data_IF_318981863274
#
_entry.id   IF_318981863274
#
_cell.length_a   1.000
_cell.length_b   1.000
_cell.length_c   1.000
_cell.angle_alpha   90.00
_cell.angle_beta   90.00
_cell.angle_gamma   90.00
#
_symmetry.space_group_name_H-M   'P 1'
#
loop_
_entity.id
_entity.type
_entity.pdbx_description
1 polymer ?
#
# COMPACT_ATOMS: atom_id res chain seq x y z
N UNK A 1 9.22 11.89 -2.91
CA UNK A 1 8.84 12.06 -3.79
C UNK A 1 8.95 10.04 -4.70
N UNK A 2 8.73 9.51 -4.86
CA UNK A 2 9.19 8.26 -5.70
C UNK A 2 8.13 7.86 -6.27
N UNK A 3 8.62 6.11 -6.88
CA UNK A 3 7.54 5.80 -8.16
C UNK A 3 7.10 4.66 -6.99
N UNK A 4 5.77 4.41 -7.83
CA UNK A 4 5.48 3.18 -7.17
C UNK A 4 4.55 2.43 -8.39
N UNK A 5 4.95 0.77 -8.63
CA UNK A 5 4.10 0.35 -9.62
C UNK A 5 3.31 -1.06 -9.27
N UNK A 6 2.55 -1.33 -9.97
CA UNK A 6 1.41 -1.78 -9.18
C UNK A 6 1.49 -3.31 -10.37
N UNK A 7 1.59 -4.56 -10.54
CA UNK A 7 1.12 -5.27 -11.41
C UNK A 7 0.21 -6.55 -10.52
N UNK A 8 -0.74 -6.61 -11.54
CA UNK A 8 -1.58 -7.53 -10.85
C UNK A 8 -1.84 -8.96 -12.18
N UNK A 9 -1.62 -9.70 -11.47
CA UNK A 9 -1.39 -11.59 -12.66
C UNK A 9 -2.76 -12.15 -12.50
N UNK A 10 -3.48 -12.69 -13.67
CA UNK A 10 -4.18 -13.58 -13.75
C UNK A 10 -3.74 -14.45 -14.28
N UNK A 11 -3.45 -15.56 -13.52
CA UNK A 11 -2.79 -17.28 -13.77
C UNK A 11 -3.86 -18.25 -14.77
N UNK A 12 -3.08 -18.63 -15.77
CA UNK A 12 -3.96 -19.40 -16.79
C UNK A 12 -4.64 -20.92 -16.08
N UNK A 13 -4.37 -20.76 -14.18
CA UNK A 13 -4.44 -22.54 -13.92
C UNK A 13 -5.81 -22.44 -13.76
N UNK A 14 -6.18 -23.57 -13.64
CA UNK A 14 -7.64 -23.89 -13.07
C UNK A 14 -7.76 -23.45 -11.79
N UNK A 15 -9.10 -22.65 -11.82
CA UNK A 15 -9.63 -22.09 -10.71
C UNK A 15 -10.57 -22.73 -9.98
N UNK A 16 -11.02 -23.40 -9.08
CA UNK A 16 -12.15 -24.03 -8.60
C UNK A 16 -12.94 -22.72 -7.55
N UNK A 17 -14.31 -22.49 -8.38
CA UNK A 17 -15.19 -21.45 -7.68
C UNK A 17 -15.59 -22.19 -6.43
N UNK A 18 -15.62 -21.59 -5.24
CA UNK A 18 -16.03 -21.67 -3.80
C UNK A 18 -16.85 -21.23 -3.36
N UNK A 19 -18.40 -21.85 -2.93
CA UNK A 19 -19.62 -21.34 -2.03
C UNK A 19 -18.56 -20.63 -0.90
N UNK A 20 -18.18 -19.54 0.06
CA UNK A 20 -17.81 -19.26 0.94
C UNK A 20 -19.01 -18.97 1.59
N UNK A 21 -18.80 -18.58 3.14
CA UNK A 21 -19.89 -18.18 4.20
C UNK A 21 -19.40 -16.66 4.00
N UNK A 22 -20.72 -15.38 4.02
CA UNK A 22 -20.52 -14.08 3.27
C UNK A 22 -19.25 -13.56 4.23
N UNK A 23 -18.89 -12.76 4.10
CA UNK A 23 -17.78 -11.80 5.58
C UNK A 23 -19.00 -10.77 6.03
N UNK A 24 -20.09 -9.97 4.72
CA UNK A 24 -20.33 -8.84 5.49
C UNK A 24 -21.42 -9.13 5.86
N UNK A 25 -21.73 -8.56 7.15
CA UNK A 25 -22.81 -8.61 8.18
C UNK A 25 -24.26 -8.82 8.03
N UNK A 26 -24.88 -7.56 6.63
CA UNK A 26 -25.73 -7.81 6.24
C UNK A 26 -26.11 -9.51 5.63
N UNK A 27 -24.86 -9.57 4.87
CA UNK A 27 -25.04 -11.02 3.70
C UNK A 27 -25.34 -11.83 5.12
N UNK A 28 -24.07 -11.89 5.86
CA UNK A 28 -23.93 -12.56 7.18
C UNK A 28 -25.83 -13.51 7.98
N UNK A 29 -26.62 -12.08 7.62
CA UNK A 29 -27.67 -12.35 8.07
C UNK A 29 -28.35 -13.08 7.08
N UNK A 30 -28.52 -12.09 5.72
CA UNK A 30 -28.95 -12.89 5.03
C UNK A 30 -29.10 -14.65 4.53
N UNK A 31 -27.71 -15.08 4.36
CA UNK A 31 -26.73 -16.40 4.10
C UNK A 31 -27.77 -17.21 5.56
N UNK A 32 -28.05 -16.68 7.11
CA UNK A 32 -28.52 -17.80 7.77
C UNK A 32 -30.48 -17.73 7.68
N UNK A 33 -30.82 -17.03 7.27
CA UNK A 33 -32.09 -16.49 6.71
C UNK A 33 -32.39 -17.69 5.72
N UNK A 34 -31.95 -17.47 4.54
CA UNK A 34 -31.93 -18.21 3.49
C UNK A 34 -30.99 -19.13 3.31
N UNK A 35 -30.72 -20.09 4.43
CA UNK A 35 -30.44 -21.69 4.74
C UNK A 35 -29.19 -21.66 3.30
N UNK A 36 -28.13 -20.51 3.28
CA UNK A 36 -26.96 -20.85 2.48
C UNK A 36 -27.28 -20.72 0.86
N UNK A 37 -28.85 -20.10 0.41
CA UNK A 37 -28.85 -19.33 -0.77
C UNK A 37 -28.01 -18.59 -1.30
N UNK A 38 -27.55 -17.41 -0.32
CA UNK A 38 -26.67 -16.45 -0.87
C UNK A 38 -25.52 -16.57 -0.10
N UNK A 39 -24.52 -17.22 -0.65
CA UNK A 39 -22.83 -17.27 -0.23
C UNK A 39 -22.00 -16.76 -1.30
N UNK A 40 -21.29 -15.89 -0.76
CA UNK A 40 -20.30 -14.89 -1.67
C UNK A 40 -18.98 -16.18 -2.02
N UNK A 41 -19.04 -16.15 -3.23
CA UNK A 41 -18.40 -16.83 -4.50
C UNK A 41 -16.58 -16.11 -3.86
N UNK A 42 -16.11 -16.95 -3.87
CA UNK A 42 -14.39 -17.57 -4.42
C UNK A 42 -14.04 -17.99 -4.98
N UNK A 43 -12.80 -17.42 -5.63
CA UNK A 43 -12.23 -18.75 -6.89
C UNK A 43 -10.79 -18.47 -6.47
N UNK A 44 -10.58 -20.00 -6.22
CA UNK A 44 -9.40 -20.58 -5.29
C UNK A 44 -8.44 -21.43 -6.50
N UNK A 45 -7.45 -20.83 -6.49
CA UNK A 45 -5.98 -21.29 -7.13
C UNK A 45 -5.79 -22.52 -6.92
N UNK A 46 -5.11 -23.74 -7.86
CA UNK A 46 -4.61 -25.16 -7.95
C UNK A 46 -3.17 -24.99 -7.63
N UNK A 47 -2.40 -23.94 -7.77
CA UNK A 47 -1.04 -24.07 -7.45
C UNK A 47 -0.28 -24.11 -6.34
N UNK A 48 0.16 -24.95 -5.63
CA UNK A 48 0.88 -24.77 -4.67
C UNK A 48 1.81 -23.52 -4.38
N UNK A 49 2.12 -23.70 -3.24
CA UNK A 49 3.01 -22.38 -2.62
C UNK A 49 4.47 -22.52 -3.38
N UNK A 50 5.38 -23.68 -3.34
CA UNK A 50 6.29 -24.29 -3.87
C UNK A 50 6.56 -24.08 -5.29
N UNK A 51 5.53 -24.38 -6.21
CA UNK A 51 5.52 -24.24 -7.35
C UNK A 51 5.54 -22.92 -8.06
N UNK A 52 4.55 -22.10 -7.30
CA UNK A 52 4.70 -20.40 -8.08
C UNK A 52 5.77 -19.83 -7.36
N UNK A 53 6.14 -20.03 -6.43
CA UNK A 53 7.42 -19.20 -5.75
C UNK A 53 9.04 -19.56 -6.48
N UNK A 54 8.76 -20.74 -7.36
CA UNK A 54 9.63 -21.49 -7.92
C UNK A 54 9.16 -20.99 -9.49
N UNK A 55 8.40 -20.43 -9.46
CA UNK A 55 7.89 -19.41 -11.36
C UNK A 55 8.84 -17.98 -10.92
N UNK A 56 8.20 -17.91 -9.76
CA UNK A 56 8.68 -16.43 -9.24
C UNK A 56 10.38 -15.95 -9.12
N UNK A 57 10.83 -17.13 -8.71
CA UNK A 57 12.26 -16.97 -8.63
C UNK A 57 13.06 -17.47 -10.01
N UNK A 58 12.27 -18.24 -11.05
CA UNK A 58 13.20 -18.09 -12.64
C UNK A 58 12.90 -16.74 -12.92
N UNK A 59 12.03 -16.52 -12.61
CA UNK A 59 11.78 -14.95 -13.11
C UNK A 59 12.53 -13.29 -13.02
N UNK A 60 12.59 -13.56 -11.42
CA UNK A 60 13.39 -12.60 -10.58
C UNK A 60 15.05 -13.01 -10.71
N UNK A 61 15.51 -14.21 -11.09
CA UNK A 61 16.79 -14.28 -11.35
C UNK A 61 17.43 -13.90 -12.98
N UNK A 62 15.80 -14.25 -13.49
CA UNK A 62 15.91 -13.55 -15.06
C UNK A 62 16.60 -12.16 -15.39
N UNK A 63 16.10 -11.53 -13.86
CA UNK A 63 16.02 -10.57 -14.71
C UNK A 63 17.46 -10.15 -13.25
N UNK A 64 18.30 -10.70 -12.88
CA UNK A 64 19.39 -10.63 -11.79
C UNK A 64 18.90 -10.05 -10.66
N UNK A 65 17.05 -10.21 -10.25
CA UNK A 65 17.00 -9.96 -8.99
C UNK A 65 17.24 -11.00 -8.20
N UNK A 66 18.29 -11.11 -7.44
CA UNK A 66 19.37 -11.86 -6.09
C UNK A 66 19.14 -11.39 -4.69
N UNK A 67 18.74 -10.74 -4.61
CA UNK A 67 18.31 -10.33 -3.40
C UNK A 67 17.34 -10.29 -2.60
N UNK A 68 17.19 -10.82 -1.39
CA UNK A 68 15.94 -11.48 -0.57
C UNK A 68 15.82 -10.48 0.70
N UNK A 69 15.17 -9.85 0.97
CA UNK A 69 14.32 -9.07 2.11
C UNK A 69 13.40 -10.09 3.27
N UNK A 70 12.54 -10.91 2.51
CA UNK A 70 11.65 -11.30 3.74
C UNK A 70 10.81 -12.55 2.88
N UNK A 71 10.48 -13.86 3.70
CA UNK A 71 9.39 -14.94 2.92
C UNK A 71 8.97 -14.97 4.04
N UNK A 72 7.45 -14.85 4.04
CA UNK A 72 6.43 -15.17 4.27
C UNK A 72 5.53 -16.10 4.54
N UNK A 73 4.71 -17.00 5.37
CA UNK A 73 3.91 -17.30 4.44
C UNK A 73 3.10 -17.60 5.66
N UNK A 74 1.17 -17.81 5.73
CA UNK A 74 0.36 -17.47 6.15
C UNK A 74 1.02 -16.39 7.65
N UNK A 75 1.58 -15.61 7.29
CA UNK A 75 2.14 -14.41 8.72
C UNK A 75 2.96 -15.20 9.22
N UNK A 76 3.68 -16.07 8.99
CA UNK A 76 5.00 -16.49 9.51
C UNK A 76 5.97 -16.40 8.70
N UNK A 77 6.75 -15.76 8.91
CA UNK A 77 8.16 -15.26 8.58
C UNK A 77 9.22 -16.40 8.53
N UNK A 78 9.34 -17.42 7.29
CA UNK A 78 10.45 -18.33 6.94
C UNK A 78 11.63 -17.57 6.72
N UNK A 79 12.00 -16.61 5.71
CA UNK A 79 13.28 -15.90 6.24
C UNK A 79 12.88 -13.87 5.80
N UNK A 80 13.91 -13.75 6.85
CA UNK A 80 13.92 -12.47 6.90
C UNK A 80 15.36 -11.75 6.82
N UNK A 81 16.14 -11.04 6.33
CA UNK A 81 17.05 -10.28 6.27
C UNK A 81 17.20 -9.13 7.07
N UNK A 82 17.62 -8.95 8.19
CA UNK A 82 18.24 -8.09 8.88
C UNK A 82 19.05 -7.22 8.91
N UNK A 83 20.01 -7.83 7.99
CA UNK A 83 21.57 -7.47 8.19
C UNK A 83 22.48 -7.36 6.40
N UNK A 84 21.19 -7.10 5.83
CA UNK A 84 21.29 -7.00 4.19
C UNK A 84 22.72 -8.28 3.44
N UNK A 85 22.17 -9.16 3.77
CA UNK A 85 23.03 -10.05 2.95
C UNK A 85 23.01 -9.88 1.13
N UNK A 86 23.88 -10.53 0.86
CA UNK A 86 23.42 -10.39 -0.74
C UNK A 86 23.40 -11.84 -1.40
N UNK A 87 23.07 -11.76 -2.97
CA UNK A 87 22.87 -13.28 -3.46
C UNK A 87 22.16 -14.26 -2.17
N UNK A 88 21.27 -14.21 -1.85
CA UNK A 88 20.45 -15.07 -0.55
C UNK A 88 18.86 -15.40 -1.21
N UNK A 89 18.59 -14.78 -2.36
CA UNK A 89 17.12 -15.24 -2.81
C UNK A 89 17.41 -16.89 -2.63
N UNK A 90 18.13 -17.35 -3.94
CA UNK A 90 17.75 -19.17 -3.99
C UNK A 90 18.10 -19.84 -2.44
N UNK A 91 19.13 -19.26 -1.49
CA UNK A 91 19.23 -20.20 -0.41
C UNK A 91 17.86 -19.72 0.51
N UNK A 92 17.32 -18.72 0.39
CA UNK A 92 15.82 -18.73 1.06
C UNK A 92 14.80 -19.54 0.61
N UNK A 93 14.62 -19.78 -0.59
CA UNK A 93 13.92 -20.32 -1.53
C UNK A 93 14.45 -21.48 -0.88
N UNK A 94 15.40 -22.23 -1.41
CA UNK A 94 15.24 -23.74 -1.12
C UNK A 94 15.32 -23.92 0.37
N UNK A 95 15.83 -23.27 1.39
CA UNK A 95 15.64 -23.19 2.75
C UNK A 95 13.88 -23.67 3.28
N UNK A 96 13.04 -22.75 2.48
CA UNK A 96 11.60 -22.63 2.64
C UNK A 96 11.05 -23.68 1.90
N UNK A 97 11.49 -24.37 0.97
CA UNK A 97 11.07 -25.73 0.67
C UNK A 97 11.31 -26.89 1.34
N UNK A 98 12.53 -27.06 2.00
CA UNK A 98 12.93 -27.78 3.05
C UNK A 98 12.28 -27.75 4.27
N UNK A 99 11.61 -26.44 4.78
CA UNK A 99 10.80 -26.29 6.16
C UNK A 99 9.50 -26.47 5.44
N UNK A 100 8.79 -26.47 4.64
CA UNK A 100 7.21 -26.53 4.26
C UNK A 100 6.89 -28.00 3.72
N UNK A 101 6.30 -28.43 4.54
CA UNK A 101 5.73 -30.14 4.42
C UNK A 101 4.62 -29.68 3.29
N UNK A 102 4.42 -31.10 2.52
CA UNK A 102 3.46 -30.95 1.13
C UNK A 102 1.84 -30.77 2.01
N UNK A 103 1.46 -30.78 2.79
CA UNK A 103 0.00 -30.48 3.67
C UNK A 103 0.13 -28.22 3.19
N UNK A 104 1.16 -27.99 4.66
CA UNK A 104 1.45 -26.76 4.16
C UNK A 104 1.70 -26.25 2.67
N UNK A 105 2.29 -26.88 1.64
CA UNK A 105 2.56 -26.20 0.61
C UNK A 105 1.12 -26.34 -0.33
N UNK A 106 0.29 -27.46 -0.05
CA UNK A 106 -1.21 -27.30 -0.84
C UNK A 106 -1.84 -26.42 0.41
N UNK A 107 -2.07 -26.21 1.28
CA UNK A 107 -2.90 -25.77 2.04
C UNK A 107 -2.78 -24.68 2.59
N UNK A 108 -1.78 -23.57 2.07
CA UNK A 108 -1.24 -21.74 2.51
C UNK A 108 -2.78 -20.37 1.63
N UNK A 109 -3.03 -19.88 2.74
CA UNK A 109 -3.94 -18.85 2.32
C UNK A 109 -2.88 -17.65 1.41
N UNK A 110 -1.74 -17.45 2.03
CA UNK A 110 -1.41 -15.88 1.59
C UNK A 110 0.15 -16.45 1.87
N UNK A 111 0.90 -16.33 0.33
CA UNK A 111 2.70 -15.85 0.47
C UNK A 111 2.78 -14.24 0.17
N UNK A 112 3.90 -13.95 0.91
CA UNK A 112 4.39 -12.09 0.96
C UNK A 112 5.67 -12.35 0.47
N UNK A 113 6.43 -12.32 -0.20
CA UNK A 113 8.09 -11.77 -1.09
C UNK A 113 8.23 -10.64 -0.76
N UNK A 114 9.15 -10.39 -0.01
CA UNK A 114 10.02 -9.21 -0.25
C UNK A 114 11.15 -9.31 -0.68
N UNK A 115 11.52 -8.60 -1.98
CA UNK A 115 12.69 -8.28 -2.68
C UNK A 115 13.57 -6.76 -2.53
N UNK A 116 14.95 -6.75 -2.68
CA UNK A 116 15.32 -5.67 -3.15
C UNK A 116 16.22 -5.93 -4.08
N UNK A 117 16.14 -4.92 -5.24
CA UNK A 117 17.24 -4.76 -6.89
C UNK A 117 17.59 -3.26 -6.41
N UNK A 118 18.38 -3.30 -7.48
CA UNK A 118 19.23 -1.75 -7.99
C UNK A 118 19.60 -1.81 -8.82
N UNK A 119 19.47 -0.60 -10.10
CA UNK A 119 19.89 -0.23 -10.81
C UNK A 119 20.54 1.04 -11.11
N UNK A 120 20.94 1.54 -11.99
CA UNK A 120 21.67 2.77 -12.19
C UNK A 120 20.87 3.99 -12.21
N UNK A 121 19.46 3.69 -11.84
CA UNK A 121 18.73 4.93 -11.40
C UNK A 121 18.04 4.60 -10.07
N UNK A 122 17.71 3.41 -9.39
CA UNK A 122 17.05 3.14 -8.20
C UNK A 122 17.28 2.17 -8.19
N UNK A 123 16.60 2.56 -6.70
CA UNK A 123 16.98 1.11 -5.54
C UNK A 123 15.24 0.89 -5.47
N UNK A 124 14.86 -0.39 -5.63
CA UNK A 124 13.83 -0.69 -5.97
C UNK A 124 13.39 -1.55 -4.55
N UNK A 125 12.15 -1.92 -3.99
CA UNK A 125 11.84 -2.67 -3.31
C UNK A 125 10.79 -3.35 -4.08
N UNK A 126 10.77 -4.61 -4.29
CA UNK A 126 9.85 -5.50 -4.46
C UNK A 126 9.25 -6.26 -3.62
N UNK A 127 7.63 -5.94 -3.81
CA UNK A 127 6.52 -6.87 -2.75
C UNK A 127 5.69 -7.65 -3.65
N UNK A 128 5.77 -8.88 -3.25
CA UNK A 128 4.66 -10.08 -4.36
C UNK A 128 4.00 -10.43 -3.08
N UNK A 129 2.13 -9.97 -3.45
CA UNK A 129 1.78 -10.81 -2.63
C UNK A 129 0.74 -12.06 -3.38
N UNK A 130 0.42 -12.99 -2.96
CA UNK A 130 -0.03 -14.12 -3.45
C UNK A 130 -0.92 -14.55 -2.44
N UNK A 131 -2.56 -14.50 -3.14
CA UNK A 131 -3.61 -14.99 -1.80
C UNK A 131 -3.70 -15.92 -2.78
N UNK A 132 -4.18 -16.79 -2.23
CA UNK A 132 -4.54 -18.46 -3.10
C UNK A 132 -6.17 -18.47 -3.31
N UNK A 133 -6.81 -18.06 -2.36
CA UNK A 133 -8.03 -18.00 -2.41
C UNK A 133 -8.27 -16.33 -2.43
N UNK A 134 -9.55 -15.85 -3.48
CA UNK A 134 -9.15 -14.18 -3.86
C UNK A 134 -11.07 -14.51 -5.00
N UNK A 135 -11.65 -12.98 -3.99
CA UNK A 135 -12.89 -12.56 -5.17
C UNK A 135 -12.51 -12.98 -6.51
N UNK A 136 -13.83 -13.57 -7.04
CA UNK A 136 -14.44 -13.40 -8.52
C UNK A 136 -13.52 -12.35 -8.74
N UNK A 137 -13.16 -12.60 -10.13
CA UNK A 137 -12.46 -11.01 -10.89
C UNK A 137 -11.36 -10.49 -10.36
N UNK A 138 -10.52 -10.42 -9.34
CA UNK A 138 -9.78 -9.93 -8.47
C UNK A 138 -8.51 -11.13 -8.42
N UNK A 139 -7.66 -10.49 -8.91
CA UNK A 139 -6.15 -11.22 -9.29
C UNK A 139 -5.41 -11.80 -8.33
N UNK A 140 -5.08 -12.49 -8.26
CA UNK A 140 -4.25 -13.74 -6.94
C UNK A 140 -3.03 -13.11 -6.77
N UNK A 141 -2.23 -13.00 -7.68
CA UNK A 141 -1.05 -12.76 -7.96
C UNK A 141 -0.92 -10.69 -7.76
N UNK A 142 0.12 -10.09 -6.83
CA UNK A 142 0.27 -8.94 -6.80
C UNK A 142 1.62 -8.53 -6.79
N UNK A 143 2.42 -7.62 -7.50
CA UNK A 143 3.64 -6.91 -7.22
C UNK A 143 3.56 -5.76 -7.23
N UNK A 144 4.04 -5.07 -5.90
CA UNK A 144 4.06 -3.48 -5.99
C UNK A 144 5.67 -3.13 -5.64
N UNK A 145 6.21 -2.42 -6.83
CA UNK A 145 7.54 -2.43 -6.79
C UNK A 145 7.41 -0.95 -6.67
N UNK A 146 8.57 -0.53 -5.57
CA UNK A 146 8.57 0.53 -5.64
C UNK A 146 10.25 1.20 -5.89
N UNK A 147 9.71 2.08 -6.98
CA UNK A 147 11.24 2.60 -7.26
C UNK A 147 12.01 4.27 -6.46
N UNK A 148 12.84 3.94 -5.60
CA UNK A 148 13.60 5.18 -4.83
C UNK A 148 14.62 5.57 -5.86
N UNK A 149 14.75 7.09 -5.94
CA UNK A 149 15.60 7.72 -6.82
C UNK A 149 16.98 7.52 -6.31
N UNK A 150 17.69 6.77 -6.86
CA UNK A 150 19.27 6.74 -6.32
C UNK A 150 20.24 8.02 -6.24
N UNK A 151 19.91 8.98 -7.49
CA UNK A 151 20.66 10.11 -7.08
C UNK A 151 20.26 11.12 -6.25
N UNK A 152 19.25 11.00 -5.58
CA UNK A 152 18.83 11.69 -3.92
C UNK A 152 19.09 11.34 -2.79
N UNK A 153 19.72 9.81 -2.92
CA UNK A 153 20.21 9.39 -1.70
C UNK A 153 21.72 9.58 -1.38
N UNK A 154 22.29 10.63 -1.57
CA UNK A 154 23.93 10.75 -1.35
C UNK A 154 23.62 12.15 -1.44
N UNK A 155 25.02 12.49 -0.81
CA UNK A 155 25.69 14.09 -1.04
C UNK A 155 24.58 15.33 -0.65
N UNK A 156 24.24 16.31 -1.07
CA UNK A 156 23.66 17.30 -0.61
C UNK A 156 22.42 17.38 -1.42
N UNK A 157 21.35 16.51 -0.84
CA UNK A 157 20.36 16.25 -1.26
C UNK A 157 19.41 17.36 -1.64
N UNK A 158 19.31 17.90 0.00
CA UNK A 158 18.43 19.60 -0.41
C UNK A 158 18.76 20.45 -1.37
N UNK A 159 20.22 19.98 -2.11
CA UNK A 159 20.45 21.46 -3.09
C UNK A 159 19.78 20.74 -4.08
N UNK A 160 19.89 19.11 -4.60
CA UNK A 160 19.53 18.62 -5.81
C UNK A 160 18.18 18.84 -5.91
N UNK A 161 17.68 18.38 -4.97
CA UNK A 161 15.94 18.58 -5.02
C UNK A 161 15.57 20.01 -5.48
N UNK A 162 16.19 21.15 -4.68
CA UNK A 162 16.24 22.15 -5.18
C UNK A 162 16.31 22.84 -6.92
N UNK A 163 17.51 22.15 -7.42
CA UNK A 163 17.90 22.04 -9.12
C UNK A 163 16.87 21.88 -9.55
N UNK A 164 16.36 20.68 -9.50
CA UNK A 164 15.21 19.73 -9.85
C UNK A 164 14.05 20.53 -9.69
N UNK A 165 13.67 21.56 -9.19
CA UNK A 165 12.05 22.06 -8.92
C UNK A 165 12.80 23.22 -9.19
N UNK A 166 13.76 24.08 -9.51
CA UNK A 166 13.84 25.66 -9.84
C UNK A 166 13.32 25.80 -10.91
N UNK A 167 12.58 25.00 -11.97
CA UNK A 167 11.87 25.19 -12.94
C UNK A 167 10.84 24.33 -13.34
N UNK A 168 9.44 24.51 -13.33
CA UNK A 168 8.28 23.71 -14.14
C UNK A 168 9.03 22.51 -15.51
N UNK A 169 9.94 23.09 -15.95
CA UNK A 169 10.79 22.17 -16.95
C UNK A 169 11.79 20.66 -16.58
N UNK A 170 12.44 21.52 -15.96
CA UNK A 170 13.18 20.90 -15.17
C UNK A 170 12.60 19.87 -14.33
N UNK A 171 11.56 20.24 -13.92
CA UNK A 171 10.44 19.83 -12.97
C UNK A 171 10.18 18.07 -13.84
N UNK A 172 9.29 18.53 -14.92
CA UNK A 172 8.71 17.79 -15.95
C UNK A 172 10.03 16.93 -16.14
N UNK A 173 10.45 17.18 -16.65
CA UNK A 173 11.90 16.62 -17.69
C UNK A 173 12.51 15.76 -16.57
N UNK A 174 12.49 15.76 -15.28
CA UNK A 174 13.12 14.74 -14.57
C UNK A 174 11.78 13.72 -14.08
N UNK A 175 10.50 14.31 -14.15
CA UNK A 175 9.55 13.11 -13.51
C UNK A 175 8.93 12.43 -14.84
N UNK A 176 9.68 13.00 -16.56
CA UNK A 176 8.86 12.36 -17.34
C UNK A 176 10.44 10.89 -17.87
N UNK A 177 11.41 11.41 -17.43
CA UNK A 177 13.03 10.00 -17.30
C UNK A 177 12.46 9.50 -16.34
N UNK A 178 12.25 9.72 -15.37
CA UNK A 178 12.18 8.73 -14.38
C UNK A 178 11.29 7.49 -14.22
N UNK A 179 9.54 8.20 -15.02
CA UNK A 179 8.77 7.47 -15.21
C UNK A 179 9.00 6.79 -16.43
N UNK A 180 9.43 7.17 -17.40
CA UNK A 180 10.26 6.12 -18.71
C UNK A 180 11.12 5.24 -18.35
N UNK A 181 12.13 5.43 -17.46
CA UNK A 181 13.25 4.53 -17.14
C UNK A 181 12.23 3.47 -15.83
N UNK A 182 11.40 3.80 -15.18
CA UNK A 182 10.76 2.72 -14.21
C UNK A 182 9.69 2.04 -14.95
N UNK A 183 8.73 2.52 -15.95
CA UNK A 183 8.03 1.86 -16.75
C UNK A 183 8.77 0.65 -17.62
N UNK A 184 10.22 0.87 -18.18
CA UNK A 184 11.16 0.05 -18.82
C UNK A 184 11.07 -1.40 -17.83
N UNK A 185 11.39 -0.65 -16.80
CA UNK A 185 11.81 -2.04 -15.72
C UNK A 185 10.63 -2.63 -15.47
N UNK A 186 9.71 -2.20 -15.29
CA UNK A 186 8.11 -3.06 -14.86
C UNK A 186 7.47 -4.12 -16.09
N UNK A 187 7.96 -3.23 -17.22
CA UNK A 187 7.52 -3.90 -18.62
C UNK A 187 8.78 -5.28 -18.63
N UNK A 188 10.08 -5.17 -18.16
CA UNK A 188 10.63 -6.21 -18.11
C UNK A 188 10.16 -7.45 -17.50
N UNK A 189 9.82 -6.99 -15.95
CA UNK A 189 9.39 -7.89 -15.24
C UNK A 189 7.91 -8.72 -15.54
N UNK A 190 7.01 -8.00 -16.31
CA UNK A 190 5.67 -8.34 -16.82
C UNK A 190 6.24 -9.05 -18.09
N UNK A 191 7.31 -8.92 -19.02
CA UNK A 191 7.73 -10.12 -20.48
C UNK A 191 8.33 -11.00 -19.58
N UNK A 192 9.47 -10.92 -18.49
CA UNK A 192 9.87 -12.06 -18.14
C UNK A 192 8.99 -12.93 -17.52
N UNK A 193 7.52 -12.51 -16.54
CA UNK A 193 6.49 -13.20 -15.98
C UNK A 193 5.57 -14.09 -17.15
N UNK A 194 5.54 -13.49 -17.79
CA UNK A 194 4.82 -13.91 -19.31
C UNK A 194 5.62 -15.20 -20.18
N UNK A 195 6.92 -15.26 -19.35
CA UNK A 195 7.66 -16.74 -20.24
C UNK A 195 7.82 -17.76 -18.96
N UNK A 196 7.74 -17.07 -17.47
CA UNK A 196 7.98 -18.38 -17.01
C UNK A 196 6.52 -18.59 -15.98
N UNK A 197 5.11 -18.09 -16.16
CA UNK A 197 4.53 -18.16 -15.68
C UNK A 197 3.35 -18.23 -16.97
N UNK A 198 2.26 -18.96 -17.19
CA UNK A 198 1.20 -19.08 -18.41
C UNK A 198 -0.06 -18.08 -17.81
N UNK A 199 0.05 -17.31 -17.93
CA UNK A 199 -0.83 -16.30 -17.53
C UNK A 199 -2.03 -15.47 -18.93
N UNK A 200 -3.55 -15.28 -17.95
CA UNK A 200 -4.09 -15.19 -18.95
C UNK A 200 -4.79 -13.63 -19.43
N UNK A 201 -3.79 -12.78 -18.24
CA UNK A 201 -3.73 -11.23 -18.31
C UNK A 201 -2.92 -11.05 -17.30
N UNK A 202 -2.36 -9.82 -17.75
CA UNK A 202 -1.55 -8.92 -16.49
C UNK A 202 -1.82 -7.64 -17.13
N UNK A 203 -2.63 -6.71 -15.75
CA UNK A 203 -2.85 -5.32 -15.72
C UNK A 203 -1.14 -4.81 -14.77
N UNK A 204 -0.90 -3.67 -14.93
CA UNK A 204 0.59 -2.48 -15.01
C UNK A 204 -0.29 -1.40 -14.80
N UNK A 205 0.27 -0.76 -13.55
CA UNK A 205 -0.10 0.68 -13.29
C UNK A 205 1.19 1.44 -12.70
N UNK A 206 0.91 2.62 -12.71
CA UNK A 206 2.20 3.27 -12.21
C UNK A 206 2.04 4.50 -11.55
N UNK A 207 2.09 4.92 -10.32
CA UNK A 207 1.57 5.88 -9.80
C UNK A 207 2.91 6.82 -9.52
N UNK A 208 2.63 8.27 -9.54
CA UNK A 208 3.79 9.43 -8.29
C UNK A 208 3.19 9.39 -7.39
N UNK A 209 3.99 8.92 -6.64
CA UNK A 209 4.18 9.24 -5.23
C UNK A 209 4.64 10.38 -4.61
N UNK A 210 4.00 11.23 -3.60
CA UNK A 210 4.42 11.90 -2.57
C UNK A 210 3.79 11.73 -1.31
N UNK A 211 5.30 12.11 -0.27
CA UNK A 211 5.02 11.88 1.00
C UNK A 211 4.82 13.33 1.62
N UNK A 212 3.50 13.66 2.54
CA UNK A 212 3.17 14.88 2.93
C UNK A 212 3.28 14.05 4.34
N UNK A 213 4.48 14.93 5.11
CA UNK A 213 4.74 14.66 6.77
C UNK A 213 4.03 15.63 7.68
N UNK A 214 3.83 15.23 8.53
CA UNK A 214 2.62 16.66 9.42
C UNK A 214 4.16 16.91 10.13
N UNK A 215 5.39 16.49 9.96
CA UNK A 215 6.93 17.17 10.81
C UNK A 215 7.65 17.25 9.99
N UNK A 216 8.59 18.46 9.89
CA UNK A 216 9.87 18.24 9.17
C UNK A 216 10.27 17.29 9.62
N UNK A 217 11.33 16.36 8.90
CA UNK A 217 12.39 15.21 8.82
C UNK A 217 13.59 15.95 8.40
N UNK A 218 14.92 16.24 9.44
CA UNK A 218 15.65 16.73 9.26
C UNK A 218 16.64 15.81 9.08
N UNK A 219 16.78 14.26 9.44
CA UNK A 219 17.47 13.07 9.35
C UNK A 219 17.07 12.35 9.30
N UNK A 220 17.56 11.27 8.63
CA UNK A 220 17.46 9.65 7.93
C UNK A 220 16.60 8.71 9.26
N UNK A 221 17.40 9.01 9.88
CA UNK A 221 16.85 8.06 11.63
C UNK A 221 15.88 8.66 12.52
N UNK A 222 15.16 9.86 11.87
CA UNK A 222 13.74 10.33 12.25
C UNK A 222 12.40 9.89 11.21
N UNK A 223 12.88 9.05 10.63
CA UNK A 223 12.02 8.32 9.59
C UNK A 223 11.19 7.30 10.13
N UNK A 224 9.63 7.50 10.73
CA UNK A 224 8.83 6.83 11.19
C UNK A 224 8.75 5.27 10.09
N UNK A 225 8.63 4.17 10.47
CA UNK A 225 8.45 2.81 10.43
C UNK A 225 7.07 2.33 10.51
N UNK A 226 6.82 1.66 9.71
CA UNK A 226 5.44 1.20 10.00
C UNK A 226 5.25 -0.40 9.14
N UNK A 227 5.79 -1.21 10.15
CA UNK A 227 6.00 -2.99 9.42
C UNK A 227 4.58 -3.32 9.05
N UNK A 228 3.56 -3.34 9.29
CA UNK A 228 1.94 -3.32 9.81
C UNK A 228 1.82 -3.20 8.09
N UNK A 229 2.00 -1.88 7.59
CA UNK A 229 1.95 -1.33 6.37
C UNK A 229 2.84 -2.05 5.28
N UNK A 230 4.07 -2.15 5.48
CA UNK A 230 4.79 -2.95 4.50
C UNK A 230 5.54 -2.02 3.49
N UNK A 231 5.97 -2.43 2.67
CA UNK A 231 6.72 -0.95 1.81
C UNK A 231 7.63 -0.82 2.02
N UNK A 232 7.66 0.44 1.23
CA UNK A 232 9.24 1.04 1.78
C UNK A 232 8.66 1.89 3.29
N UNK A 233 8.02 1.55 4.08
CA UNK A 233 7.76 2.19 5.63
C UNK A 233 8.56 1.33 6.44
N UNK A 234 8.45 -0.20 5.35
CA UNK A 234 8.55 -1.51 6.60
C UNK A 234 9.73 -1.32 7.56
N UNK A 235 10.84 -0.17 7.15
CA UNK A 235 11.91 -0.31 7.67
C UNK A 235 12.98 -1.13 7.40
N UNK A 236 13.23 -1.80 6.07
CA UNK A 236 14.31 -2.21 5.92
C UNK A 236 15.30 -2.23 5.72
N UNK A 237 16.42 -3.19 5.90
CA UNK A 237 17.74 -2.98 5.86
C UNK A 237 18.36 -1.74 4.58
N UNK A 238 19.03 -0.94 5.01
CA UNK A 238 19.71 0.01 3.66
C UNK A 238 18.61 1.08 2.93
N UNK A 239 17.38 0.99 3.49
CA UNK A 239 16.45 1.88 2.18
C UNK A 239 16.13 3.22 2.84
N UNK A 240 16.60 3.57 4.32
CA UNK A 240 16.08 4.45 4.86
C UNK A 240 17.21 5.94 4.16
N UNK A 241 18.03 5.82 3.58
CA UNK A 241 18.69 6.37 3.06
C UNK A 241 18.45 6.97 1.83
N UNK A 242 18.05 6.19 1.24
CA UNK A 242 17.11 6.26 0.30
C UNK A 242 15.72 6.34 -0.29
N UNK A 243 15.10 6.58 0.75
CA UNK A 243 13.88 7.07 1.58
C UNK A 243 13.50 8.77 2.31
N UNK A 244 14.65 9.23 3.19
CA UNK A 244 14.86 10.21 3.37
C UNK A 244 14.74 11.44 2.19
N UNK A 245 14.96 11.42 1.17
CA UNK A 245 14.72 12.33 0.28
C UNK A 245 13.25 12.56 0.01
N UNK A 246 12.68 11.69 -0.13
CA UNK A 246 10.85 11.51 -0.33
C UNK A 246 10.26 12.12 0.41
N UNK A 247 11.20 12.07 1.90
CA UNK A 247 10.01 13.09 3.10
C UNK A 247 10.08 14.69 3.14
N UNK A 248 11.50 15.16 2.70
CA UNK A 248 11.95 16.41 2.47
C UNK A 248 11.63 17.05 1.24
N UNK A 249 10.83 16.25 0.53
CA UNK A 249 10.70 16.65 -0.87
C UNK A 249 9.35 17.70 -0.89
N UNK A 250 8.14 17.62 -0.08
CA UNK A 250 6.93 18.65 -0.02
C UNK A 250 7.26 20.03 0.55
N UNK A 251 8.26 19.76 1.39
CA UNK A 251 9.26 20.73 2.44
C UNK A 251 9.41 21.85 1.27
N UNK A 252 10.66 21.44 0.76
CA UNK A 252 11.62 22.03 -0.36
C UNK A 252 10.93 22.26 -1.65
N UNK A 253 10.06 21.69 -1.55
CA UNK A 253 8.81 22.55 -2.95
C UNK A 253 8.14 24.03 -2.93
N UNK A 254 7.58 23.03 -1.45
CA UNK A 254 6.79 24.71 -0.99
C UNK A 254 7.24 26.03 -0.91
N UNK A 255 8.88 25.40 -0.55
CA UNK A 255 9.99 26.86 -0.40
C UNK A 255 10.49 27.53 -1.13
N UNK A 256 10.28 26.50 -2.43
CA UNK A 256 10.98 27.31 -3.52
C UNK A 256 10.56 27.95 -4.86
N UNK A 257 9.32 26.98 -5.15
CA UNK A 257 8.98 27.85 -7.10
C UNK A 257 7.44 27.25 -6.94
N UNK A 258 6.56 27.78 -7.68
CA UNK A 258 4.81 27.48 -7.70
C UNK A 258 5.44 25.73 -8.89
N UNK A 259 5.56 24.97 -8.53
CA UNK A 259 5.48 23.94 -9.13
C UNK A 259 4.23 23.45 -9.38
N UNK A 260 3.46 23.15 -10.66
CA UNK A 260 2.45 22.46 -10.91
C UNK A 260 2.48 21.18 -10.73
N UNK A 261 2.28 20.25 -9.88
CA UNK A 261 2.14 18.56 -10.09
C UNK A 261 1.17 18.10 -10.27
N UNK A 262 1.13 17.24 -11.56
CA UNK A 262 0.23 16.65 -12.29
C UNK A 262 -0.32 15.25 -11.77
N UNK A 263 -0.87 14.70 -11.58
CA UNK A 263 -1.44 13.41 -12.12
C UNK A 263 -0.57 12.63 -10.62
N UNK A 264 -0.65 12.74 -9.43
CA UNK A 264 0.17 11.96 -8.39
C UNK A 264 -0.71 11.99 -7.16
N UNK A 265 -0.09 10.71 -6.27
CA UNK A 265 -0.84 10.38 -5.25
C UNK A 265 -0.22 10.79 -4.32
N UNK A 266 -0.95 10.69 -2.55
CA UNK A 266 -0.40 11.43 -2.27
C UNK A 266 -0.69 10.69 -0.79
N UNK A 267 0.64 10.31 0.54
CA UNK A 267 0.09 9.83 1.63
C UNK A 267 0.99 10.33 2.70
N UNK A 268 0.42 9.63 3.82
CA UNK A 268 1.22 10.82 5.16
C UNK A 268 2.73 9.54 5.37
N UNK A 269 3.64 10.72 6.36
CA UNK A 269 4.71 9.83 6.90
C UNK A 269 4.46 8.45 7.46
N UNK A 270 3.53 7.70 7.51
CA UNK A 270 3.37 6.01 8.15
C UNK A 270 3.05 5.37 6.72
N UNK A 271 2.71 6.11 5.04
CA UNK A 271 1.76 5.39 4.45
C UNK A 271 0.30 5.05 4.52
N UNK A 272 0.09 5.70 5.31
CA UNK A 272 -1.65 6.04 4.89
C UNK A 272 -1.75 6.80 4.20
N UNK A 273 -2.63 6.44 2.88
CA UNK A 273 -3.37 6.93 1.51
C UNK A 273 -3.82 8.41 1.80
N UNK A 274 -3.69 9.49 1.02
CA UNK A 274 -4.33 10.89 1.72
C UNK A 274 -5.09 10.87 0.48
N UNK A 275 -5.12 10.52 -0.79
CA UNK A 275 -5.66 10.78 -1.99
C UNK A 275 -4.96 10.72 -3.27
N UNK A 276 -5.69 11.14 -3.89
CA UNK A 276 -4.96 11.93 -5.59
C UNK A 276 -5.31 13.39 -5.79
N UNK A 277 -4.39 13.75 -6.51
CA UNK A 277 -4.74 15.05 -7.34
C UNK A 277 -4.32 15.25 -8.75
N UNK A 278 -5.12 15.82 -9.49
CA UNK A 278 -4.86 15.68 -10.73
C UNK A 278 -3.96 17.18 -11.06
N UNK A 279 -3.82 18.02 -10.49
CA UNK A 279 -3.11 18.84 -10.30
C UNK A 279 -3.48 19.90 -8.98
N UNK A 280 -2.07 20.23 -8.59
CA UNK A 280 -1.78 21.26 -6.96
C UNK A 280 -0.48 21.71 -7.57
N UNK A 281 -0.56 22.89 -7.04
CA UNK A 281 0.48 23.74 -6.66
C UNK A 281 1.44 23.61 -5.79
N UNK A 282 2.50 23.25 -5.75
CA UNK A 282 3.39 23.39 -4.39
C UNK A 282 3.90 24.23 -3.52
N UNK A 283 2.85 25.09 -3.95
CA UNK A 283 2.99 26.54 -2.77
C UNK A 283 1.61 26.25 -1.95
N UNK A 284 0.53 25.37 -2.24
CA UNK A 284 -0.66 25.21 -1.53
C UNK A 284 -0.59 25.15 0.09
N UNK A 285 -1.15 25.48 0.44
CA UNK A 285 -1.16 24.65 1.99
C UNK A 285 -1.26 23.44 2.41
N UNK A 286 -1.21 22.73 1.97
CA UNK A 286 -1.19 20.61 1.82
C UNK A 286 -0.24 20.57 2.07
N UNK A 287 0.93 21.56 1.16
CA UNK A 287 2.51 20.86 1.49
C UNK A 287 3.49 21.75 2.70
N UNK A 288 2.40 22.55 3.16
CA UNK A 288 3.16 23.11 4.32
C UNK A 288 2.66 22.00 5.76
N UNK A 289 3.42 21.36 6.71
CA UNK A 289 3.70 20.62 7.68
C UNK A 289 2.49 21.41 8.73
N UNK A 290 2.40 22.51 8.53
CA UNK A 290 1.76 23.43 9.95
C UNK A 290 -0.15 23.08 9.62
N UNK A 291 -0.21 22.64 8.18
CA UNK A 291 -1.55 22.62 7.91
C UNK A 291 -2.39 21.87 8.59
N UNK A 292 -3.67 21.93 8.56
CA UNK A 292 -4.83 21.64 9.61
C UNK A 292 -5.02 20.22 8.66
N UNK A 293 -5.66 19.29 9.07
CA UNK A 293 -6.73 17.78 8.75
C UNK A 293 -7.40 17.97 7.68
N UNK A 294 -8.10 18.93 8.02
CA UNK A 294 -9.35 19.08 7.55
C UNK A 294 -9.04 19.95 6.06
N UNK A 295 -8.15 20.69 5.67
CA UNK A 295 -7.27 21.09 4.75
C UNK A 295 -6.84 20.02 3.87
N UNK A 296 -6.30 19.02 4.18
CA UNK A 296 -5.67 17.94 3.82
C UNK A 296 -6.62 17.44 3.22
N UNK A 297 -7.93 16.89 3.90
CA UNK A 297 -8.59 15.70 3.57
C UNK A 297 -9.64 16.39 2.19
N UNK A 298 -10.36 17.66 2.05
CA UNK A 298 -10.74 18.61 1.04
C UNK A 298 -10.00 18.16 -0.11
N UNK A 299 -8.67 18.34 -0.13
CA UNK A 299 -8.11 18.13 -1.20
C UNK A 299 -7.80 17.47 -2.00
N UNK A 300 -7.87 16.31 -2.03
CA UNK A 300 -7.60 15.35 -2.46
C UNK A 300 -8.89 14.73 -3.08
N UNK A 301 -9.32 13.71 -4.69
CA UNK A 301 -10.33 13.16 -5.08
C UNK A 301 -9.73 11.45 -4.93
N UNK A 302 -10.69 10.99 -5.27
CA UNK A 302 -10.74 9.49 -4.76
C UNK A 302 -9.31 9.04 -5.71
N UNK A 303 -8.65 7.96 -5.98
CA UNK A 303 -7.60 7.68 -6.74
C UNK A 303 -8.51 6.82 -8.14
N UNK A 304 -8.29 7.68 -9.27
CA UNK A 304 -9.15 7.21 -10.70
C UNK A 304 -8.56 6.10 -10.89
N UNK A 305 -7.27 5.27 -10.39
CA UNK A 305 -7.23 3.56 -11.10
C UNK A 305 -7.48 2.86 -9.95
N UNK A 306 -8.57 2.17 -10.34
CA UNK A 306 -9.38 0.94 -9.85
C UNK A 306 -8.32 -0.01 -10.26
N UNK A 307 -7.45 -0.66 -9.20
CA UNK A 307 -7.11 -2.01 -8.91
C UNK A 307 -7.62 -2.85 -8.53
N UNK A 308 -8.08 -4.43 -8.88
CA UNK A 308 -8.53 -5.58 -8.68
C UNK A 308 -7.59 -6.22 -7.91
N UNK A 309 -7.60 -5.98 -6.85
CA UNK A 309 -6.83 -6.38 -5.56
C UNK A 309 -7.42 -7.16 -4.73
N UNK A 310 -7.44 -7.86 -3.67
CA UNK A 310 -8.30 -8.15 -2.76
C UNK A 310 -8.27 -6.93 -1.67
N UNK A 311 -9.62 -6.85 -1.00
CA UNK A 311 -9.44 -5.44 -0.17
C UNK A 311 -8.29 -5.73 1.26
N UNK A 312 -7.88 -4.33 1.72
CA UNK A 312 -6.54 -5.19 2.53
C UNK A 312 -7.04 -4.09 3.29
N UNK A 313 -7.61 -5.42 4.80
CA UNK A 313 -7.90 -5.11 6.16
C UNK A 313 -7.47 -3.45 7.10
N UNK A 314 -6.42 -3.16 6.24
CA UNK A 314 -5.37 -2.40 7.04
C UNK A 314 -5.64 -0.75 5.74
N UNK A 315 -6.29 -0.73 4.93
CA UNK A 315 -6.65 0.31 4.28
C UNK A 315 -8.45 1.21 5.29
N UNK A 316 -7.71 1.52 6.50
CA UNK A 316 -8.65 2.13 7.21
C UNK A 316 -9.00 3.44 6.19
N UNK A 317 -10.38 3.22 5.24
CA UNK A 317 -10.93 4.07 4.51
C UNK A 317 -11.52 5.21 6.20
N UNK A 318 -10.73 6.49 6.27
CA UNK A 318 -11.55 7.22 7.45
C UNK A 318 -12.73 8.11 6.63
N UNK A 319 -12.95 7.58 4.84
CA UNK A 319 -14.33 8.48 4.33
C UNK A 319 -15.57 7.48 4.78
N UNK A 320 -15.33 6.35 5.27
CA UNK A 320 -17.00 6.18 5.92
C UNK A 320 -17.51 6.51 7.09
N UNK A 321 -16.94 7.84 7.47
CA UNK A 321 -18.03 8.29 8.79
C UNK A 321 -18.89 9.58 8.23
N UNK A 322 -19.48 9.97 7.04
CA UNK A 322 -20.07 10.63 6.69
C UNK A 322 -21.95 10.27 6.01
N UNK A 323 -21.72 9.05 6.15
CA UNK A 323 -23.09 8.56 5.27
C UNK A 323 -24.30 8.03 6.67
N UNK A 324 -24.12 8.89 7.79
CA UNK A 324 -25.43 8.82 8.65
C UNK A 324 -25.88 11.20 9.08
N UNK A 325 -26.04 11.07 7.80
CA UNK A 325 -26.83 12.65 8.02
C UNK A 325 -28.34 12.37 7.92
N UNK A 326 -28.87 12.60 9.22
CA UNK A 326 -29.67 13.81 9.44
C UNK A 326 -30.94 13.49 8.52
N UNK A 327 -31.71 12.92 8.53
CA UNK A 327 -33.40 13.25 8.23
C UNK A 327 -34.28 13.41 9.23
N UNK A 328 -34.14 14.55 9.78
CA UNK A 328 -35.43 15.81 10.38
C UNK A 328 -36.55 15.04 9.51
N UNK A 329 -37.30 14.26 10.49
CA UNK A 329 -38.78 14.77 9.52
C UNK A 329 -39.64 14.74 11.11
N UNK A 330 -40.84 15.43 11.22
CA UNK A 330 -41.69 16.01 12.42
C UNK A 330 -42.83 14.62 12.62
N UNK A 331 -43.04 14.09 13.52
CA UNK A 331 -44.38 13.86 13.86
C UNK A 331 -44.47 15.26 15.29
N UNK A 332 -45.48 16.01 15.38
CA UNK A 332 -45.97 16.78 16.36
C UNK A 332 -46.92 15.19 17.25
N UNK A 333 -46.53 15.47 18.89
CA UNK A 333 -47.33 15.54 19.47
C UNK A 333 -47.04 16.81 20.98
N UNK A 334 -48.28 17.17 20.77
CA UNK A 334 -48.22 18.58 22.08
C UNK A 334 -48.76 17.83 23.53
N UNK A 335 -47.25 18.47 24.64
CA UNK A 335 -48.29 18.36 26.11
C UNK A 335 -46.84 19.64 26.69
N UNK A 336 -47.11 20.63 26.42
CA UNK A 336 -47.56 21.49 27.79
C UNK A 336 -46.61 21.30 29.37
N UNK A 337 -46.33 22.58 29.82
CA UNK A 337 -46.15 23.47 30.83
C UNK A 337 -45.11 22.41 31.81
N UNK A 338 -44.34 22.93 32.40
CA UNK A 338 -44.46 23.81 33.58
C UNK A 338 -42.48 23.97 33.96
N UNK A 339 -42.01 25.21 33.86
CA UNK A 339 -41.69 25.99 35.02
C UNK A 339 -40.62 25.08 36.55
N UNK A 340 -39.42 25.61 36.35
CA UNK A 340 -39.07 25.91 37.70
C UNK A 340 -38.26 25.54 39.05
N UNK A 341 -37.18 25.59 39.42
CA UNK A 341 -36.70 25.40 40.71
C UNK A 341 -35.73 24.14 41.31
N UNK A 342 -34.63 24.74 41.30
CA UNK A 342 -33.67 25.27 42.26
C UNK A 342 -33.23 24.13 43.15
N UNK A 343 -31.56 23.91 43.51
CA UNK A 343 -31.28 23.76 44.91
C UNK A 343 -31.36 22.90 46.05
N UNK A 344 -30.63 21.85 46.27
CA UNK A 344 -30.10 21.32 47.64
C UNK A 344 -29.16 19.89 47.16
N UNK A 345 -27.80 20.49 47.37
CA UNK A 345 -26.98 20.04 48.92
C UNK A 345 -27.20 18.63 49.47
N UNK A 346 -26.38 17.61 48.78
CA UNK A 346 -25.47 16.71 50.51
C UNK A 346 -26.87 16.11 51.21
N UNK A 347 -26.53 14.68 51.50
CA UNK A 347 -26.07 14.24 52.85
C UNK A 347 -26.45 12.48 52.38
N UNK A 348 -24.89 11.48 53.07
CA UNK A 348 -24.71 10.34 53.81
C UNK A 348 -25.69 9.48 54.33
N UNK A 349 -25.38 8.40 53.76
CA UNK A 349 -25.29 7.05 54.98
C UNK A 349 -26.62 5.75 54.79
N UNK A 350 -25.90 4.79 54.90
CA UNK A 350 -26.71 3.44 55.56
C UNK A 350 -27.15 2.65 54.45
N UNK A 351 -27.31 1.82 54.25
CA UNK A 351 -26.66 0.55 55.13
C UNK A 351 -27.48 -0.76 54.84
N UNK A 352 -26.41 -2.02 54.39
CA UNK A 352 -27.63 -3.20 54.76
C UNK A 352 -27.90 -3.92 53.31
N UNK A 353 -26.53 -5.36 53.33
CA UNK A 353 -26.66 -6.14 52.80
C UNK A 353 -26.13 -6.57 51.59
#
# INVERSE_FOLDING_TARGET
MYLEGILTIDPAQLTEIKKVKPTKAFKKFFHHLTLGSISDKQERETFTAVAILQQLNATFRGLNITNIIKIAHDDIDFYHDRDGKKDDLKEALDTYEIEVNEAMSIHFQQLKLVLEHEDNDFKYLIEVEINRDHEVGVYPIIIKVSGLFKEFSLGNVKNKINNAVSSQNSFDELRESKVKAFDYFLNKIKLTLKKEIETDDIKSFVKNKFILPKRKIQDKNEIPHNTQRGGVYGGYHGFDDYLFYSFIWSDIMHDSSPILIKESHYENENGEDLGYANELNAQDDVFDTDSDLETVSSTFENDPITINEPENDNSGNWFDLDSWGSDSDSFASSCSSCSSCSSCSSCSSCGGD
#
